data_IF_947827123199
#
_entry.id   IF_947827123199
#
_cell.length_a   1.000
_cell.length_b   1.000
_cell.length_c   1.000
_cell.angle_alpha   90.00
_cell.angle_beta   90.00
_cell.angle_gamma   90.00
#
_symmetry.space_group_name_H-M   'P 1'
#
loop_
_entity.id
_entity.type
_entity.pdbx_description
1 polymer ?
#
# COMPACT_ATOMS: atom_id res chain seq x y z
N UNK A 1 44.20 -26.29 -28.80
CA UNK A 1 43.51 -26.95 -27.94
C UNK A 1 43.44 -25.85 -26.71
N UNK A 2 44.33 -25.40 -25.62
CA UNK A 2 43.95 -24.32 -25.28
C UNK A 2 43.66 -23.23 -25.28
N UNK A 3 43.77 -22.48 -26.54
CA UNK A 3 42.82 -21.73 -27.25
C UNK A 3 41.29 -21.70 -27.26
N UNK A 4 40.96 -23.06 -27.52
CA UNK A 4 39.50 -23.71 -27.72
C UNK A 4 38.85 -23.76 -26.04
N UNK A 5 39.42 -24.04 -25.16
CA UNK A 5 39.29 -24.22 -23.89
C UNK A 5 39.29 -22.61 -23.04
N UNK A 6 40.31 -21.77 -23.52
CA UNK A 6 39.84 -20.31 -23.16
C UNK A 6 38.95 -19.63 -23.65
N UNK A 7 38.54 -19.35 -25.46
CA UNK A 7 37.26 -19.21 -26.00
C UNK A 7 35.70 -20.27 -24.89
N UNK A 8 35.71 -21.06 -24.57
CA UNK A 8 34.53 -21.76 -24.35
C UNK A 8 34.24 -21.18 -22.73
N UNK A 9 35.02 -21.06 -21.84
CA UNK A 9 35.28 -20.45 -20.43
C UNK A 9 35.10 -18.88 -20.31
N UNK A 10 35.52 -18.22 -21.13
CA UNK A 10 34.85 -17.09 -21.38
C UNK A 10 33.54 -16.93 -21.93
N UNK A 11 33.01 -18.01 -22.89
CA UNK A 11 31.85 -17.66 -23.06
C UNK A 11 30.58 -18.32 -22.12
N UNK A 12 31.44 -18.92 -20.86
CA UNK A 12 30.29 -19.44 -20.07
C UNK A 12 30.21 -18.20 -18.91
N UNK A 13 31.54 -17.71 -19.28
CA UNK A 13 31.79 -16.85 -17.96
C UNK A 13 31.06 -15.40 -18.45
N UNK A 14 30.78 -15.48 -19.82
CA UNK A 14 30.02 -14.01 -20.29
C UNK A 14 28.34 -14.30 -20.00
N UNK A 15 27.85 -15.69 -20.32
CA UNK A 15 26.36 -16.05 -20.25
C UNK A 15 26.21 -16.10 -18.93
N UNK A 16 27.22 -16.37 -17.60
CA UNK A 16 26.93 -16.33 -16.51
C UNK A 16 26.98 -15.27 -15.67
N UNK A 17 27.81 -14.10 -16.38
CA UNK A 17 27.87 -12.88 -16.16
C UNK A 17 26.37 -12.27 -16.20
N UNK A 18 25.99 -12.20 -17.86
CA UNK A 18 24.44 -11.71 -18.21
C UNK A 18 23.35 -11.81 -17.52
N UNK A 19 23.21 -13.46 -16.82
CA UNK A 19 22.31 -14.04 -16.37
C UNK A 19 22.42 -13.43 -14.72
N UNK A 20 23.23 -12.94 -14.81
CA UNK A 20 23.58 -12.74 -12.80
C UNK A 20 22.98 -10.55 -13.07
N UNK A 21 23.63 -10.27 -14.24
CA UNK A 21 23.20 -8.61 -14.48
C UNK A 21 21.37 -8.43 -14.12
N UNK A 22 21.10 -9.85 -15.08
CA UNK A 22 19.30 -9.28 -15.31
C UNK A 22 18.78 -9.61 -13.69
N UNK A 23 19.09 -10.81 -12.98
CA UNK A 23 18.45 -10.77 -11.65
C UNK A 23 18.94 -9.86 -10.99
N UNK A 24 19.67 -9.12 -11.11
CA UNK A 24 20.15 -7.58 -10.33
C UNK A 24 19.41 -7.08 -9.89
N UNK A 25 19.53 -6.33 -11.71
CA UNK A 25 18.27 -5.39 -11.78
C UNK A 25 16.88 -5.65 -11.15
N UNK A 26 16.14 -7.17 -11.52
CA UNK A 26 15.32 -7.39 -10.85
C UNK A 26 14.64 -6.82 -9.37
N UNK A 27 16.08 -7.39 -8.47
CA UNK A 27 16.38 -7.20 -7.26
C UNK A 27 16.28 -5.93 -6.93
N UNK A 28 17.20 -5.10 -7.71
CA UNK A 28 16.91 -3.66 -7.28
C UNK A 28 16.02 -3.12 -7.46
N UNK A 29 15.13 -3.44 -8.52
CA UNK A 29 13.62 -3.00 -9.04
C UNK A 29 13.01 -3.47 -7.69
N UNK A 30 12.92 -4.56 -7.66
CA UNK A 30 11.93 -5.10 -6.40
C UNK A 30 12.12 -4.44 -4.98
N UNK A 31 13.21 -3.79 -4.64
CA UNK A 31 13.69 -3.09 -3.54
C UNK A 31 13.11 -1.84 -3.38
N UNK A 32 13.61 -1.32 -4.38
CA UNK A 32 12.72 -0.05 -4.62
C UNK A 32 11.00 0.20 -4.81
N UNK A 33 10.76 -0.97 -5.10
CA UNK A 33 9.12 -1.21 -5.40
C UNK A 33 8.30 -1.17 -4.10
N UNK A 34 9.36 -2.04 -2.73
CA UNK A 34 8.72 -2.42 -1.66
C UNK A 34 9.22 -1.17 -0.68
N UNK A 35 10.03 -0.56 -0.94
CA UNK A 35 9.66 0.87 -0.03
C UNK A 35 8.84 1.74 -0.50
N UNK A 36 8.14 1.84 -1.36
CA UNK A 36 6.97 2.47 -2.03
C UNK A 36 6.03 2.02 -1.40
N UNK A 37 6.16 0.65 -1.58
CA UNK A 37 4.73 0.05 -0.69
C UNK A 37 4.29 0.17 0.27
N UNK A 38 5.86 -0.16 1.31
CA UNK A 38 5.88 0.04 2.82
C UNK A 38 5.11 1.76 2.85
N UNK A 39 5.59 2.33 2.09
CA UNK A 39 4.94 4.00 2.22
C UNK A 39 3.76 3.87 2.17
N UNK A 40 2.83 3.51 0.90
CA UNK A 40 1.69 3.65 0.69
C UNK A 40 0.85 2.91 1.68
N UNK A 41 1.45 2.06 2.61
CA UNK A 41 0.88 1.18 3.91
C UNK A 41 0.89 2.19 4.95
N UNK A 42 2.02 2.35 5.31
CA UNK A 42 2.06 3.59 6.09
C UNK A 42 0.65 4.51 5.94
N UNK A 43 0.86 5.20 5.08
CA UNK A 43 -0.62 6.44 4.73
C UNK A 43 -1.64 5.84 5.35
N UNK A 44 -1.73 4.74 4.76
CA UNK A 44 -3.28 3.95 4.63
C UNK A 44 -3.28 3.90 6.51
N UNK A 45 -2.25 3.30 7.25
CA UNK A 45 -2.31 3.14 8.35
C UNK A 45 -2.43 4.77 9.45
N UNK A 46 -2.16 6.12 8.49
CA UNK A 46 -2.55 6.84 9.46
C UNK A 46 -3.44 7.89 9.02
N UNK A 47 -4.23 7.27 7.59
CA UNK A 47 -5.57 7.95 7.52
C UNK A 47 -6.76 6.62 8.97
N UNK A 48 -5.98 5.68 8.98
CA UNK A 48 -7.21 4.83 9.63
C UNK A 48 -6.86 5.38 11.21
N UNK A 49 -5.44 5.85 11.86
CA UNK A 49 -5.45 6.24 12.92
C UNK A 49 -6.18 7.54 13.14
N UNK A 50 -6.30 8.45 12.15
CA UNK A 50 -6.85 9.86 12.38
C UNK A 50 -8.25 9.56 12.53
N UNK A 51 -8.78 8.11 11.75
CA UNK A 51 -10.63 8.14 12.33
C UNK A 51 -10.96 7.65 13.55
N UNK A 52 -9.72 7.46 14.71
CA UNK A 52 -10.14 6.98 15.28
C UNK A 52 -11.54 7.56 16.83
N UNK A 53 -11.27 8.75 16.52
CA UNK A 53 -12.23 9.61 16.76
C UNK A 53 -13.75 10.02 16.14
N UNK A 54 -13.52 9.32 14.98
CA UNK A 54 -14.70 9.70 14.00
C UNK A 54 -15.82 8.50 14.05
N UNK A 55 -16.81 8.66 14.71
CA UNK A 55 -17.56 7.32 15.09
C UNK A 55 -19.06 8.16 15.43
N UNK A 56 -19.91 7.59 14.33
CA UNK A 56 -21.26 7.87 14.34
C UNK A 56 -22.05 8.03 15.92
N UNK A 57 -21.87 6.53 16.87
CA UNK A 57 -22.26 6.47 17.86
C UNK A 57 -22.14 8.18 18.73
N UNK A 58 -21.47 8.77 18.66
CA UNK A 58 -20.95 10.18 19.09
C UNK A 58 -22.01 11.03 18.21
N UNK A 59 -23.08 10.91 17.60
CA UNK A 59 -23.91 11.83 17.12
C UNK A 59 -25.10 11.69 18.43
N UNK A 60 -25.64 10.51 18.62
CA UNK A 60 -26.33 10.19 19.66
C UNK A 60 -26.90 11.04 20.34
N UNK A 61 -28.05 11.28 20.61
CA UNK A 61 -28.71 12.12 21.88
C UNK A 61 -28.11 11.85 22.95
N UNK A 62 -28.30 10.43 23.48
CA UNK A 62 -27.20 9.56 24.62
C UNK A 62 -26.25 9.83 24.92
N UNK A 63 -25.48 10.13 23.85
CA UNK A 63 -23.36 9.97 23.88
C UNK A 63 -23.61 11.41 25.22
N UNK A 64 -23.09 11.18 26.15
CA UNK A 64 -22.57 11.69 27.24
C UNK A 64 -20.68 11.95 27.16
N UNK A 65 -20.22 12.98 26.49
CA UNK A 65 -18.75 13.34 26.50
C UNK A 65 -18.28 13.51 28.22
N UNK A 66 -17.13 12.76 28.35
CA UNK A 66 -16.27 13.07 29.93
C UNK A 66 -15.50 14.48 29.65
N UNK A 67 -14.46 14.78 30.87
CA UNK A 67 -13.47 15.81 30.82
C UNK A 67 -12.37 14.98 30.09
N UNK A 68 -12.19 13.88 29.41
CA UNK A 68 -11.31 13.60 28.54
C UNK A 68 -11.61 12.97 27.49
N UNK A 69 -12.77 13.81 26.99
CA UNK A 69 -12.88 13.08 25.57
C UNK A 69 -12.93 13.98 24.52
N UNK A 70 -12.18 13.61 23.69
CA UNK A 70 -11.35 14.93 22.61
C UNK A 70 -12.27 15.05 21.86
N UNK A 71 -11.87 16.22 21.01
CA UNK A 71 -12.68 16.84 20.66
C UNK A 71 -13.61 16.28 18.97
N UNK A 72 -14.67 16.50 18.86
CA UNK A 72 -15.20 15.19 17.67
C UNK A 72 -15.56 16.55 16.46
N UNK A 73 -16.30 16.09 15.40
CA UNK A 73 -17.39 16.43 14.57
C UNK A 73 -18.49 16.21 14.79
N UNK A 74 -19.66 17.36 15.20
CA UNK A 74 -21.21 16.83 15.66
C UNK A 74 -21.95 17.35 14.89
N UNK A 75 -21.70 17.70 13.15
CA UNK A 75 -22.59 17.74 12.68
C UNK A 75 -22.72 16.19 11.45
N UNK A 76 -23.71 15.89 11.51
CA UNK A 76 -23.69 14.06 10.98
C UNK A 76 -23.34 14.25 9.25
N UNK A 77 -23.59 15.49 8.75
CA UNK A 77 -23.40 15.85 6.96
C UNK A 77 -21.59 15.48 7.28
N UNK A 78 -21.15 16.64 8.21
CA UNK A 78 -19.78 16.80 8.12
C UNK A 78 -19.11 15.64 8.46
N UNK A 79 -19.35 15.03 9.57
CA UNK A 79 -18.66 13.28 9.54
C UNK A 79 -18.99 12.71 8.30
N UNK A 80 -19.99 12.41 8.09
CA UNK A 80 -19.81 11.73 6.65
C UNK A 80 -19.08 11.81 5.47
N UNK A 81 -18.93 13.18 5.27
CA UNK A 81 -18.34 13.71 4.47
C UNK A 81 -16.68 13.78 4.44
N UNK A 82 -16.33 13.59 6.14
CA UNK A 82 -14.86 13.38 6.44
C UNK A 82 -14.67 11.99 6.12
N UNK A 83 -15.95 11.02 6.42
CA UNK A 83 -15.27 9.39 6.37
C UNK A 83 -15.32 9.14 4.88
N UNK A 84 -16.07 9.55 3.68
CA UNK A 84 -15.77 9.32 2.15
C UNK A 84 -14.77 10.02 1.80
N UNK A 85 -13.89 11.06 2.00
CA UNK A 85 -12.70 11.47 1.73
C UNK A 85 -11.86 10.41 2.08
N UNK A 86 -11.75 10.07 3.75
CA UNK A 86 -11.03 9.23 3.87
C UNK A 86 -11.07 7.85 2.91
N UNK A 87 -12.34 7.42 2.91
CA UNK A 87 -12.55 6.07 1.34
C UNK A 87 -11.99 6.52 0.72
N UNK A 88 -12.06 8.15 -0.12
CA UNK A 88 -11.82 8.00 -1.27
C UNK A 88 -9.82 7.80 -1.45
N UNK A 89 -9.24 8.43 -0.46
CA UNK A 89 -7.65 8.08 -0.27
C UNK A 89 -7.59 7.02 0.08
N UNK A 90 -8.30 6.29 0.46
CA UNK A 90 -7.81 4.48 0.91
C UNK A 90 -8.08 4.53 -0.73
N UNK A 91 -8.84 4.88 -1.81
CA UNK A 91 -9.08 3.72 -3.35
C UNK A 91 -8.03 4.34 -3.45
N UNK A 92 -7.35 5.98 -3.48
CA UNK A 92 -6.58 6.54 -4.25
C UNK A 92 -5.01 5.77 -4.05
N UNK A 93 -4.85 5.83 -2.95
CA UNK A 93 -3.73 5.23 -2.20
C UNK A 93 -3.17 3.23 -2.99
N UNK A 94 -4.68 2.52 -3.09
CA UNK A 94 -4.55 1.60 -3.60
C UNK A 94 -4.06 1.43 -5.20
N UNK A 95 -4.64 2.33 -5.73
CA UNK A 95 -4.81 2.39 -7.21
C UNK A 95 -3.19 3.23 -7.42
N UNK A 96 -2.90 4.00 -6.54
CA UNK A 96 -1.31 4.01 -6.92
C UNK A 96 -0.35 2.95 -6.40
N UNK A 97 -0.68 1.79 -5.68
CA UNK A 97 0.25 0.70 -5.68
C UNK A 97 -0.13 -0.16 -7.15
N UNK A 98 -0.99 0.00 -7.82
CA UNK A 98 -1.40 -1.09 -8.82
C UNK A 98 -0.34 -0.56 -9.75
N UNK A 99 -0.31 0.33 -9.80
CA UNK A 99 0.96 0.60 -10.94
C UNK A 99 2.19 0.50 -10.90
N UNK A 100 2.49 0.08 -9.52
CA UNK A 100 3.60 -0.83 -9.62
C UNK A 100 3.52 -2.32 -9.91
N UNK A 101 2.38 -2.86 -10.01
CA UNK A 101 2.25 -4.41 -10.51
C UNK A 101 2.42 -3.80 -12.04
N UNK A 102 1.87 -2.83 -12.34
CA UNK A 102 1.85 -2.37 -13.97
C UNK A 102 3.50 -2.50 -14.58
N UNK A 103 4.59 -1.97 -14.11
CA UNK A 103 5.88 -1.39 -13.82
C UNK A 103 6.42 -2.25 -13.85
N UNK A 104 6.51 -3.37 -12.87
CA UNK A 104 7.46 -4.03 -12.51
C UNK A 104 6.49 -5.57 -12.97
N UNK A 105 6.68 -6.18 -13.56
CA UNK A 105 6.10 -7.68 -13.93
C UNK A 105 6.93 -9.12 -13.26
N UNK A 106 6.38 -8.40 -11.99
CA UNK A 106 7.33 -9.80 -10.98
C UNK A 106 5.90 -10.09 -10.09
N UNK A 107 5.90 -11.75 -9.51
CA UNK A 107 5.17 -12.34 -8.84
C UNK A 107 4.97 -11.34 -7.48
N UNK A 108 6.19 -11.32 -6.94
CA UNK A 108 6.17 -11.09 -5.57
C UNK A 108 5.89 -9.52 -5.49
N UNK A 109 6.53 -8.83 -6.47
CA UNK A 109 5.73 -7.30 -6.40
C UNK A 109 4.11 -6.94 -6.67
N UNK A 110 3.48 -8.56 -7.72
CA UNK A 110 1.99 -8.39 -7.72
C UNK A 110 1.62 -8.75 -6.70
N UNK A 111 2.13 -9.66 -5.58
CA UNK A 111 1.87 -10.08 -4.19
C UNK A 111 1.87 -8.83 -3.56
N UNK A 112 2.68 -7.75 -3.23
CA UNK A 112 2.66 -6.92 -2.60
C UNK A 112 1.92 -5.81 -2.43
N UNK A 113 1.49 -5.48 -3.44
CA UNK A 113 0.81 -4.74 -4.45
C UNK A 113 -1.16 -5.46 -3.62
N UNK A 114 -1.42 -6.72 -4.15
CA UNK A 114 -2.51 -6.74 -3.41
C UNK A 114 -2.91 -7.15 -2.05
N UNK A 115 -1.55 -6.89 -1.34
CA UNK A 115 -1.52 -6.65 0.13
C UNK A 115 -2.08 -5.45 0.39
N UNK A 116 -1.53 -4.28 -0.39
CA UNK A 116 -2.04 -2.79 -0.08
C UNK A 116 -3.63 -2.64 -0.25
N UNK A 117 -3.64 -3.03 -1.54
CA UNK A 117 -4.75 -3.02 -2.30
C UNK A 117 -6.35 -3.50 -1.32
N UNK A 118 -5.76 -4.89 -0.82
CA UNK A 118 -6.54 -5.40 0.04
C UNK A 118 -6.93 -4.62 1.53
N UNK A 119 -5.68 -4.12 2.20
CA UNK A 119 -5.68 -3.48 3.23
C UNK A 119 -6.77 -2.05 2.92
N UNK A 120 -6.41 -1.20 2.19
CA UNK A 120 -7.09 -0.14 1.89
C UNK A 120 -9.02 -0.47 1.65
N UNK A 121 -8.98 -1.68 0.61
CA UNK A 121 -10.32 -1.98 0.46
C UNK A 121 -11.19 -2.61 1.61
N UNK A 122 -10.25 -3.49 2.56
CA UNK A 122 -11.13 -3.54 3.64
C UNK A 122 -11.20 -2.51 4.94
N UNK A 123 -10.33 -1.57 5.20
CA UNK A 123 -10.81 -0.04 5.81
C UNK A 123 -11.73 0.69 5.21
N UNK A 124 -11.78 0.29 3.54
CA UNK A 124 -13.00 1.32 3.23
C UNK A 124 -13.83 0.83 3.45
N UNK A 125 -14.15 -0.94 3.56
CA UNK A 125 -15.76 -0.98 3.74
C UNK A 125 -15.83 -1.08 5.56
N UNK A 126 -15.06 -0.90 6.02
CA UNK A 126 -14.99 -0.41 7.38
C UNK A 126 -15.63 0.74 7.47
N UNK A 127 -15.54 1.78 7.33
CA UNK A 127 -15.72 3.15 7.28
C UNK A 127 -17.69 3.47 6.45
N UNK A 128 -17.71 2.66 5.25
CA UNK A 128 -18.90 2.82 4.77
C UNK A 128 -20.12 1.49 5.60
N UNK A 129 -19.67 0.79 6.53
CA UNK A 129 -20.35 0.28 7.82
C UNK A 129 -20.27 1.32 8.92
N UNK A 130 -19.97 2.41 9.03
CA UNK A 130 -20.04 3.37 9.98
C UNK A 130 -21.14 4.50 9.61
N UNK A 131 -21.11 4.62 8.00
CA UNK A 131 -22.22 5.58 7.59
C UNK A 131 -23.53 5.07 7.06
N UNK A 132 -23.39 3.53 6.78
CA UNK A 132 -24.73 2.96 6.47
C UNK A 132 -25.33 2.34 8.22
#
# INVERSE_FOLDING_TARGET
VQGIEASLNMFILAIVGFLALIRTEERIKRKQVFRQLHGLRSLIHVIDMHQLTKDPATLSANFKPTSHSPARITNAADLARYLDYCSEMLSITGKIAALFAQSVNDDVVIDGVNDVENLASNLSRKIWQKIT
#
